data_IF_107266733277
#
_entry.id   IF_107266733277
#
_cell.length_a   1.000
_cell.length_b   1.000
_cell.length_c   1.000
_cell.angle_alpha   90.00
_cell.angle_beta   90.00
_cell.angle_gamma   90.00
#
_symmetry.space_group_name_H-M   'P 1'
#
loop_
_entity.id
_entity.type
_entity.pdbx_description
1 polymer ?
#
# COMPACT_ATOMS: atom_id res chain seq x y z
N UNK A 1 -3.93 -9.07 -23.41
CA UNK A 1 -4.73 -9.85 -24.32
C UNK A 1 -6.10 -10.90 -23.35
N UNK A 2 -6.99 -10.26 -23.09
CA UNK A 2 -7.92 -8.68 -23.44
C UNK A 2 -8.69 -8.64 -22.36
N UNK A 3 -8.47 -6.76 -22.44
CA UNK A 3 -9.18 -6.19 -21.65
C UNK A 3 -8.54 -4.41 -22.04
N UNK A 4 -8.02 -4.67 -23.41
CA UNK A 4 -8.06 -2.98 -24.01
C UNK A 4 -8.80 -2.72 -25.15
N UNK A 5 -10.12 -3.31 -25.09
CA UNK A 5 -11.31 -3.07 -26.33
C UNK A 5 -12.23 -2.84 -25.89
N UNK A 6 -12.62 -1.94 -25.34
CA UNK A 6 -14.34 -0.99 -24.99
C UNK A 6 -13.98 0.35 -24.47
N UNK A 7 -12.85 0.90 -24.92
CA UNK A 7 -12.41 2.15 -24.34
C UNK A 7 -12.44 3.27 -26.36
N UNK A 8 -12.49 2.76 -26.82
CA UNK A 8 -12.50 3.54 -28.42
C UNK A 8 -14.08 3.86 -29.25
N UNK A 9 -15.04 3.08 -28.55
CA UNK A 9 -16.13 3.13 -29.32
C UNK A 9 -17.24 4.37 -28.90
N UNK A 10 -16.68 5.33 -28.08
CA UNK A 10 -17.48 6.42 -27.63
C UNK A 10 -17.29 7.69 -27.98
N UNK A 11 -16.41 7.98 -29.27
CA UNK A 11 -16.04 9.22 -29.90
C UNK A 11 -17.10 10.28 -30.52
N UNK A 12 -17.82 9.81 -31.05
CA UNK A 12 -19.00 10.02 -32.42
C UNK A 12 -20.49 10.29 -31.80
N UNK A 13 -20.72 11.31 -31.16
CA UNK A 13 -21.69 11.69 -31.11
C UNK A 13 -21.81 13.29 -30.46
N UNK A 14 -21.57 14.28 -31.91
CA UNK A 14 -22.59 15.41 -31.73
C UNK A 14 -23.27 15.96 -30.70
N UNK A 15 -22.66 17.33 -30.41
CA UNK A 15 -23.79 18.39 -29.89
C UNK A 15 -23.24 19.44 -29.22
N UNK A 16 -23.47 20.66 -30.19
CA UNK A 16 -23.36 22.02 -29.82
C UNK A 16 -24.04 22.57 -28.58
N UNK A 17 -23.38 22.91 -27.87
CA UNK A 17 -24.15 23.45 -26.59
C UNK A 17 -23.25 24.70 -25.52
N UNK A 18 -23.64 26.01 -26.02
CA UNK A 18 -23.28 27.08 -24.85
C UNK A 18 -23.65 26.79 -23.84
N UNK A 19 -22.33 26.42 -22.86
CA UNK A 19 -22.48 26.75 -21.43
C UNK A 19 -22.01 27.92 -20.77
N UNK A 20 -22.84 29.49 -21.10
CA UNK A 20 -22.43 30.26 -20.15
C UNK A 20 -22.66 29.85 -18.98
N UNK A 21 -21.37 30.09 -18.17
CA UNK A 21 -20.81 30.18 -16.52
C UNK A 21 -21.95 31.42 -16.04
N UNK A 22 -22.59 31.22 -14.97
CA UNK A 22 -22.87 32.54 -14.28
C UNK A 22 -22.45 32.90 -13.14
N UNK A 23 -21.19 34.34 -13.27
CA UNK A 23 -20.98 34.90 -12.29
C UNK A 23 -21.73 34.82 -11.14
N UNK A 24 -21.42 33.72 -9.91
CA UNK A 24 -22.55 34.19 -8.79
C UNK A 24 -21.97 34.39 -7.69
N UNK A 25 -21.82 35.78 -7.07
CA UNK A 25 -21.41 36.41 -5.98
C UNK A 25 -22.30 36.77 -4.71
N UNK A 26 -22.22 35.53 -3.99
CA UNK A 26 -23.32 35.50 -2.76
C UNK A 26 -22.66 35.48 -1.36
N UNK A 27 -21.33 36.01 -0.94
CA UNK A 27 -21.44 36.32 0.03
C UNK A 27 -22.12 35.86 0.99
N UNK A 28 -21.16 35.16 2.35
CA UNK A 28 -21.75 35.49 3.62
C UNK A 28 -22.37 34.01 4.24
N UNK A 29 -21.88 33.59 5.13
CA UNK A 29 -22.35 32.63 6.32
C UNK A 29 -20.98 32.68 7.60
N UNK A 30 -20.67 33.25 7.93
CA UNK A 30 -19.49 33.42 9.21
C UNK A 30 -20.79 31.98 10.19
N UNK A 31 -19.85 31.00 9.83
CA UNK A 31 -20.24 29.81 10.92
C UNK A 31 -18.67 29.23 11.76
N UNK A 32 -18.36 29.88 12.61
CA UNK A 32 -17.13 29.67 13.12
C UNK A 32 -17.81 27.95 13.90
N UNK A 33 -17.44 27.05 12.99
CA UNK A 33 -17.60 25.36 13.24
C UNK A 33 -16.48 25.18 14.46
N UNK A 34 -16.80 25.46 15.69
CA UNK A 34 -16.00 24.76 16.47
C UNK A 34 -16.16 23.67 16.89
N UNK A 35 -14.75 22.78 16.20
CA UNK A 35 -14.76 21.60 15.87
C UNK A 35 -14.49 21.32 16.83
N UNK A 36 -15.30 20.20 17.70
CA UNK A 36 -15.13 19.76 18.73
C UNK A 36 -13.67 18.94 19.09
N UNK A 37 -13.01 19.04 19.73
CA UNK A 37 -11.70 18.57 20.56
C UNK A 37 -11.80 16.59 20.20
N UNK A 38 -11.33 16.22 18.98
CA UNK A 38 -11.70 14.86 18.79
C UNK A 38 -10.85 13.71 19.70
N UNK A 39 -11.72 13.49 20.50
CA UNK A 39 -11.14 12.40 21.72
C UNK A 39 -9.76 11.68 20.94
N UNK A 40 -8.73 11.70 21.63
CA UNK A 40 -7.75 11.43 20.58
C UNK A 40 -7.06 9.86 21.36
N UNK A 41 -8.05 8.78 21.28
CA UNK A 41 -8.16 7.29 21.30
C UNK A 41 -8.12 6.58 19.76
N UNK A 42 -7.11 6.39 19.14
CA UNK A 42 -6.86 6.09 17.90
C UNK A 42 -5.45 5.59 17.64
N UNK A 43 -4.99 4.27 17.59
CA UNK A 43 -4.12 4.01 16.90
C UNK A 43 -3.58 4.71 15.61
N UNK A 44 -2.19 5.12 15.77
CA UNK A 44 -1.78 5.74 14.41
C UNK A 44 -1.90 5.06 13.03
N UNK A 45 -2.19 5.32 12.06
CA UNK A 45 -2.29 4.65 10.82
C UNK A 45 -0.87 3.94 10.70
N UNK A 46 0.38 4.48 10.88
CA UNK A 46 2.07 4.50 11.07
C UNK A 46 1.78 3.00 11.76
N UNK A 47 1.15 3.27 13.07
CA UNK A 47 1.73 1.96 14.08
C UNK A 47 0.87 0.82 13.84
N UNK A 48 -0.42 1.09 12.87
CA UNK A 48 -0.83 0.05 12.41
C UNK A 48 -0.48 -0.67 11.36
N UNK A 49 0.17 0.02 10.16
CA UNK A 49 0.59 -0.56 9.25
C UNK A 49 2.01 -1.55 9.94
N UNK A 50 3.24 -0.54 10.48
CA UNK A 50 3.99 -1.64 11.09
C UNK A 50 3.58 -2.43 12.06
N UNK A 51 2.82 -2.63 12.65
CA UNK A 51 1.73 -3.95 13.57
C UNK A 51 1.89 -5.08 12.63
N UNK A 52 0.97 -4.49 11.47
CA UNK A 52 0.70 -5.62 10.55
C UNK A 52 1.68 -5.95 10.03
N UNK A 53 2.91 -5.81 9.36
CA UNK A 53 3.61 -6.15 8.79
C UNK A 53 5.30 -6.80 9.83
N UNK A 54 5.25 -6.30 10.73
CA UNK A 54 5.70 -7.29 11.67
C UNK A 54 4.93 -8.21 12.08
N UNK A 55 3.99 -8.39 12.44
CA UNK A 55 2.93 -9.81 12.38
C UNK A 55 3.21 -10.62 11.18
N UNK A 56 3.11 -10.22 10.16
CA UNK A 56 3.03 -10.90 8.90
C UNK A 56 5.02 -11.19 8.78
N UNK A 57 5.62 -10.60 9.24
CA UNK A 57 7.37 -11.22 9.26
C UNK A 57 7.08 -12.55 10.12
N UNK A 58 6.92 -12.40 11.59
CA UNK A 58 6.51 -13.49 12.86
C UNK A 58 6.10 -14.55 12.42
N UNK A 59 5.25 -14.36 11.12
CA UNK A 59 4.33 -15.37 10.96
C UNK A 59 5.05 -16.04 9.83
N UNK A 60 5.55 -15.55 8.90
CA UNK A 60 6.68 -15.87 7.38
C UNK A 60 7.85 -16.83 8.12
N UNK A 61 8.02 -16.32 9.37
CA UNK A 61 9.31 -16.93 10.28
C UNK A 61 9.35 -18.37 10.73
N UNK A 62 7.75 -17.92 11.52
CA UNK A 62 7.13 -19.07 12.56
C UNK A 62 6.77 -20.25 11.07
N UNK A 63 6.31 -20.05 10.12
CA UNK A 63 5.98 -21.29 8.60
C UNK A 63 7.13 -21.61 8.23
N UNK A 64 8.09 -20.87 7.92
CA UNK A 64 9.58 -21.50 7.95
C UNK A 64 9.87 -22.79 8.66
N UNK A 65 9.94 -22.06 10.24
CA UNK A 65 10.87 -22.97 11.05
C UNK A 65 9.73 -24.23 11.65
N UNK A 66 8.60 -24.13 11.51
CA UNK A 66 7.10 -25.06 11.24
C UNK A 66 7.66 -26.42 9.96
N UNK A 67 7.72 -25.36 8.68
CA UNK A 67 8.54 -26.14 7.56
C UNK A 67 9.84 -27.12 8.18
N UNK A 68 10.44 -26.73 8.65
CA UNK A 68 11.92 -27.55 8.71
C UNK A 68 11.47 -28.74 9.50
N UNK A 69 10.62 -28.43 10.66
CA UNK A 69 10.52 -29.34 11.67
C UNK A 69 9.59 -30.34 11.24
N UNK A 70 8.78 -30.16 9.96
CA UNK A 70 8.12 -30.99 8.94
C UNK A 70 8.25 -32.34 9.01
N UNK A 71 9.79 -32.37 8.80
CA UNK A 71 10.05 -34.12 8.89
C UNK A 71 10.47 -34.85 9.85
N UNK A 72 10.38 -34.30 11.02
CA UNK A 72 10.60 -35.10 12.66
C UNK A 72 9.17 -35.13 12.90
N UNK A 73 8.13 -34.93 12.65
CA UNK A 73 6.98 -34.81 13.65
C UNK A 73 5.71 -34.28 12.30
N UNK A 74 5.21 -35.39 12.36
CA UNK A 74 3.90 -35.45 10.77
C UNK A 74 2.80 -34.57 11.68
N UNK A 75 2.67 -34.46 13.10
CA UNK A 75 1.60 -33.38 13.27
C UNK A 75 1.95 -32.30 13.15
N UNK A 76 3.20 -31.57 12.68
CA UNK A 76 3.15 -30.54 12.38
C UNK A 76 3.07 -29.85 10.40
N UNK A 77 2.68 -31.04 10.13
CA UNK A 77 2.21 -30.44 8.63
C UNK A 77 0.83 -29.88 8.47
N UNK A 78 -0.16 -29.96 9.54
CA UNK A 78 -1.08 -29.18 9.56
C UNK A 78 -0.92 -27.89 10.31
N UNK A 79 -0.12 -27.32 11.21
CA UNK A 79 0.49 -26.55 11.74
C UNK A 79 1.02 -25.65 10.62
N UNK A 80 1.99 -26.17 9.57
CA UNK A 80 2.86 -25.37 8.85
C UNK A 80 1.61 -25.05 7.47
N UNK A 81 0.42 -26.09 7.18
CA UNK A 81 -0.75 -25.29 6.11
C UNK A 81 -1.37 -23.85 7.52
N UNK A 82 -1.90 -24.31 8.33
CA UNK A 82 -2.76 -23.05 9.30
C UNK A 82 -1.56 -21.92 8.98
N UNK A 83 -0.35 -22.56 9.29
CA UNK A 83 0.17 -21.07 9.39
C UNK A 83 0.70 -20.05 7.70
N UNK A 84 0.49 -20.79 7.03
CA UNK A 84 0.61 -20.07 5.49
C UNK A 84 -0.59 -19.53 5.00
N UNK A 85 -2.00 -19.96 5.92
CA UNK A 85 -3.19 -19.57 5.48
C UNK A 85 -3.19 -18.14 6.18
N UNK A 86 -2.86 -17.96 7.50
CA UNK A 86 -2.86 -17.23 8.37
C UNK A 86 -1.74 -16.33 7.63
N UNK A 87 -0.51 -15.96 7.64
CA UNK A 87 0.28 -15.43 6.91
C UNK A 87 -0.51 -14.38 5.70
N UNK A 88 -1.53 -15.41 5.10
CA UNK A 88 -1.91 -14.78 3.59
C UNK A 88 -3.68 -14.11 3.93
N UNK A 89 -4.01 -14.38 4.61
CA UNK A 89 -5.16 -13.58 5.62
C UNK A 89 -4.58 -12.22 5.99
N UNK A 90 -3.43 -12.54 7.00
CA UNK A 90 -3.16 -11.21 7.67
C UNK A 90 -2.76 -10.08 6.26
N UNK A 91 -2.07 -10.59 5.60
CA UNK A 91 -1.01 -9.64 4.28
C UNK A 91 -1.95 -9.03 3.95
N UNK A 92 -3.19 -10.07 2.97
CA UNK A 92 -4.49 -9.23 2.06
C UNK A 92 -5.43 -8.44 2.98
N UNK A 93 -5.27 -8.65 4.31
CA UNK A 93 -6.67 -7.96 5.27
C UNK A 93 -5.80 -6.81 5.77
N UNK A 94 -4.51 -6.99 5.97
CA UNK A 94 -3.68 -5.19 6.50
C UNK A 94 -2.51 -4.78 5.14
N UNK A 95 -1.72 -5.84 4.70
CA UNK A 95 -0.72 -4.90 3.77
C UNK A 95 -1.10 -4.39 2.92
N UNK A 96 -1.83 -5.49 2.31
CA UNK A 96 -2.45 -5.34 0.70
C UNK A 96 -3.04 -3.95 0.97
N UNK A 97 -4.34 -3.46 1.07
CA UNK A 97 -5.36 -2.19 0.95
C UNK A 97 -4.66 -1.06 1.55
N UNK A 98 -4.10 -1.07 2.58
CA UNK A 98 -2.76 -0.11 3.31
C UNK A 98 -1.73 0.62 2.68
N UNK A 99 -1.16 -0.56 1.98
CA UNK A 99 -0.23 -0.06 1.05
C UNK A 99 -0.74 1.05 -0.32
N UNK A 100 -1.67 0.54 -1.02
CA UNK A 100 -2.42 0.95 -1.77
C UNK A 100 -3.39 2.51 -1.49
N UNK A 101 -3.97 2.27 -0.11
CA UNK A 101 -3.98 3.62 0.29
C UNK A 101 -3.36 4.21 0.85
N UNK A 102 -2.21 4.10 0.97
CA UNK A 102 -1.29 5.00 1.83
C UNK A 102 -0.58 6.02 0.40
N UNK A 103 -0.57 4.76 -0.89
CA UNK A 103 0.11 5.44 -1.73
C UNK A 103 -0.79 6.77 -2.77
N UNK A 104 -1.72 6.77 -2.13
CA UNK A 104 -2.84 7.20 -2.75
C UNK A 104 -3.28 8.67 -1.96
N UNK A 105 -2.56 8.67 -0.79
CA UNK A 105 -2.59 9.81 0.30
C UNK A 105 -1.61 10.67 0.04
N UNK A 106 -0.61 10.22 -0.16
CA UNK A 106 0.71 11.14 -0.76
C UNK A 106 0.49 11.63 -1.98
N UNK A 107 -0.09 11.19 -3.13
CA UNK A 107 -0.11 12.19 -4.01
C UNK A 107 -1.23 12.67 -4.26
N UNK A 108 -1.05 14.22 -4.72
CA UNK A 108 -1.98 15.21 -5.10
C UNK A 108 -3.44 14.55 -6.24
N UNK A 109 -4.39 15.24 -6.25
CA UNK A 109 -5.52 14.60 -6.73
C UNK A 109 -5.01 14.33 -8.47
N UNK A 110 -4.63 15.48 -8.58
CA UNK A 110 -4.20 15.77 -10.57
C UNK A 110 -2.96 15.19 -10.79
N UNK A 111 -2.46 14.27 -10.08
CA UNK A 111 -1.11 13.19 -10.69
C UNK A 111 -1.63 11.83 -9.97
N UNK A 112 -2.30 11.27 -9.10
CA UNK A 112 -3.11 10.05 -8.76
C UNK A 112 -2.52 9.28 -9.72
N UNK A 113 -3.58 9.52 -10.93
CA UNK A 113 -3.46 7.89 -11.70
C UNK A 113 -2.04 7.66 -12.18
N UNK A 114 -1.53 8.48 -12.78
CA UNK A 114 -0.18 8.77 -13.67
C UNK A 114 1.12 7.83 -12.74
N UNK A 115 1.23 7.89 -11.04
CA UNK A 115 1.90 7.77 -10.28
C UNK A 115 0.82 6.03 -10.10
N UNK A 116 -0.14 5.82 -10.17
CA UNK A 116 -0.52 4.81 -9.61
C UNK A 116 -0.44 3.44 -11.15
N UNK A 117 -0.29 4.23 -11.85
CA UNK A 117 -0.13 3.29 -13.12
C UNK A 117 1.68 3.05 -13.17
N UNK A 118 2.66 4.24 -12.98
CA UNK A 118 3.87 3.98 -12.99
C UNK A 118 4.00 3.02 -11.56
N UNK A 119 3.64 3.22 -10.31
CA UNK A 119 3.69 1.92 -9.37
C UNK A 119 3.18 0.61 -9.85
N UNK A 120 2.07 0.15 -10.67
CA UNK A 120 1.73 -0.87 -11.41
C UNK A 120 2.16 -1.25 -11.60
N UNK A 121 3.04 -0.56 -12.67
CA UNK A 121 3.94 -1.54 -14.01
C UNK A 121 5.41 -1.75 -13.20
N UNK A 122 6.66 -1.15 -12.08
CA UNK A 122 6.92 -0.90 -11.26
C UNK A 122 6.94 -2.76 -10.54
N UNK A 123 6.00 -2.65 -10.24
CA UNK A 123 5.30 -4.11 -8.86
C UNK A 123 5.23 -5.16 -10.26
N UNK A 124 4.51 -5.00 -11.29
CA UNK A 124 4.45 -6.26 -12.33
C UNK A 124 5.60 -6.88 -12.55
N UNK A 125 6.71 -5.83 -13.12
CA UNK A 125 8.29 -5.98 -13.22
C UNK A 125 8.40 -6.91 -12.20
N UNK A 126 8.82 -6.75 -10.76
CA UNK A 126 8.84 -6.92 -9.57
C UNK A 126 8.47 -8.49 -9.33
N UNK A 127 7.26 -8.66 -9.86
CA UNK A 127 6.31 -9.83 -9.46
C UNK A 127 6.77 -10.88 -10.60
N UNK A 128 7.10 -10.47 -11.57
CA UNK A 128 7.73 -11.25 -12.66
C UNK A 128 8.98 -11.71 -12.24
N UNK A 129 9.93 -10.82 -12.01
CA UNK A 129 11.42 -11.24 -11.62
C UNK A 129 11.17 -12.07 -10.33
N UNK A 130 10.49 -12.07 -9.29
CA UNK A 130 10.28 -12.92 -8.13
C UNK A 130 9.76 -14.36 -8.80
N UNK A 131 8.65 -14.15 -9.52
CA UNK A 131 8.22 -15.41 -9.77
C UNK A 131 9.12 -16.15 -11.10
N UNK A 132 9.78 -15.74 -11.61
CA UNK A 132 10.93 -16.77 -12.45
C UNK A 132 11.92 -16.78 -11.56
N UNK A 133 12.21 -16.10 -10.14
CA UNK A 133 13.50 -16.26 -9.16
C UNK A 133 13.20 -17.16 -8.17
N UNK A 134 11.96 -17.83 -8.15
CA UNK A 134 11.19 -18.67 -6.89
C UNK A 134 11.54 -20.03 -7.39
N UNK A 135 11.70 -20.45 -8.87
CA UNK A 135 11.77 -21.76 -9.35
C UNK A 135 13.23 -22.18 -8.68
N UNK A 136 14.33 -21.63 -9.59
CA UNK A 136 15.78 -21.64 -9.43
C UNK A 136 15.97 -22.03 -7.49
N UNK A 137 15.47 -21.03 -6.76
CA UNK A 137 15.67 -20.45 -5.63
C UNK A 137 15.43 -21.68 -4.35
N UNK A 138 14.54 -22.20 -4.75
CA UNK A 138 13.60 -23.13 -4.23
C UNK A 138 14.42 -24.80 -4.48
N UNK A 139 14.90 -25.31 -5.63
CA UNK A 139 15.26 -26.09 -6.24
C UNK A 139 16.64 -26.15 -5.05
N UNK A 140 17.22 -25.03 -4.83
CA UNK A 140 18.79 -24.82 -4.06
C UNK A 140 18.54 -25.06 -2.92
N UNK A 141 17.84 -24.12 -2.05
CA UNK A 141 17.84 -23.47 -0.51
C UNK A 141 16.58 -24.11 0.15
N UNK A 142 15.05 -24.67 -0.81
CA UNK A 142 14.25 -25.45 -0.23
C UNK A 142 13.40 -24.04 0.42
N UNK A 143 12.53 -24.47 1.59
CA UNK A 143 11.99 -23.17 2.02
C UNK A 143 12.63 -21.87 2.94
N UNK A 144 14.01 -21.95 2.57
CA UNK A 144 14.40 -20.88 3.57
C UNK A 144 14.64 -19.97 2.06
N UNK A 145 14.07 -20.27 0.96
CA UNK A 145 13.93 -19.54 -0.20
C UNK A 145 13.21 -18.11 0.23
N UNK A 146 11.95 -18.87 0.65
CA UNK A 146 11.00 -17.98 1.19
C UNK A 146 11.21 -16.87 2.04
N UNK A 147 11.94 -16.83 2.93
CA UNK A 147 12.98 -16.03 4.08
C UNK A 147 13.80 -14.99 3.11
N UNK A 148 14.45 -15.53 2.25
CA UNK A 148 15.32 -14.50 1.69
C UNK A 148 14.52 -13.73 0.65
N UNK A 149 13.78 -14.40 0.07
CA UNK A 149 12.69 -13.37 -1.26
C UNK A 149 11.68 -12.79 -0.16
N UNK A 150 11.33 -13.08 0.96
CA UNK A 150 10.62 -11.96 1.21
C UNK A 150 10.72 -10.84 2.60
N UNK A 151 11.65 -11.60 3.42
CA UNK A 151 11.68 -10.89 4.88
C UNK A 151 12.99 -9.78 4.14
N UNK A 152 13.85 -9.98 3.55
CA UNK A 152 14.79 -9.15 2.83
C UNK A 152 13.95 -7.39 2.56
N UNK A 153 12.90 -7.66 1.40
CA UNK A 153 12.21 -6.70 0.88
C UNK A 153 11.16 -6.18 1.84
N UNK A 154 10.36 -7.06 2.69
CA UNK A 154 9.99 -6.48 4.18
C UNK A 154 10.47 -5.50 5.16
N UNK A 155 11.79 -5.89 5.30
CA UNK A 155 12.69 -5.33 6.02
C UNK A 155 12.92 -4.28 5.94
N UNK A 156 13.42 -4.10 4.41
CA UNK A 156 13.81 -2.77 3.57
C UNK A 156 12.54 -1.82 3.59
N UNK A 157 11.18 -2.20 3.97
CA UNK A 157 10.32 -1.83 3.55
C UNK A 157 9.23 -1.41 4.57
N UNK A 158 9.62 -2.01 5.69
CA UNK A 158 9.66 -1.24 7.08
C UNK A 158 10.62 -0.34 7.43
N UNK A 159 12.09 -0.01 6.91
CA UNK A 159 12.97 1.10 6.87
C UNK A 159 12.66 2.21 6.55
N UNK A 160 11.51 1.61 4.90
CA UNK A 160 11.88 2.71 4.13
C UNK A 160 10.21 3.80 4.77
N UNK A 161 9.22 3.04 5.24
CA UNK A 161 8.29 3.44 5.64
C UNK A 161 8.38 3.83 7.01
N UNK A 162 9.57 3.65 7.93
CA UNK A 162 9.82 3.93 9.02
C UNK A 162 10.47 5.43 8.70
N UNK A 163 11.49 5.38 7.56
CA UNK A 163 11.89 6.81 7.88
C UNK A 163 11.18 7.91 7.36
N UNK A 164 10.70 7.54 5.59
CA UNK A 164 9.62 8.50 4.58
C UNK A 164 8.41 8.73 5.13
N UNK A 165 7.67 7.73 5.98
CA UNK A 165 6.03 8.50 6.13
C UNK A 165 6.20 8.73 7.79
N UNK A 166 6.15 10.85 7.29
CA UNK A 166 6.07 11.40 8.42
C UNK A 166 4.53 11.10 9.23
N UNK A 167 4.56 11.45 10.59
CA UNK A 167 3.24 10.63 11.13
C UNK A 167 1.95 11.95 10.79
N UNK A 168 0.81 11.37 9.42
CA UNK A 168 0.45 12.30 9.09
C UNK A 168 -0.74 12.37 10.53
N UNK A 169 -0.56 12.12 11.48
CA UNK A 169 -1.56 12.15 12.86
C UNK A 169 -1.47 13.19 13.70
N UNK A 170 -2.55 14.07 12.71
CA UNK A 170 -3.47 15.19 13.20
C UNK A 170 -3.15 16.24 12.65
N UNK A 171 -2.26 16.30 11.86
CA UNK A 171 -2.05 17.75 10.66
C UNK A 171 -3.14 17.42 9.47
N UNK A 172 -4.31 18.57 9.10
CA UNK A 172 -4.67 19.00 7.68
C UNK A 172 -3.79 18.60 6.76
N UNK A 173 -4.49 17.89 5.71
CA UNK A 173 -4.01 17.49 4.11
C UNK A 173 -3.44 19.07 3.62
N UNK A 174 -4.07 19.90 3.85
CA UNK A 174 -3.28 21.31 3.78
C UNK A 174 -1.67 21.61 4.29
N UNK A 175 -1.71 21.23 5.08
CA UNK A 175 -0.06 21.70 5.76
C UNK A 175 0.77 20.24 5.66
N UNK A 176 0.50 19.10 5.05
CA UNK A 176 1.20 18.06 5.01
C UNK A 176 1.91 18.58 3.59
N UNK A 177 0.78 19.28 2.71
CA UNK A 177 1.02 19.43 1.02
C UNK A 177 1.84 20.87 0.83
N UNK A 178 1.59 22.02 1.93
CA UNK A 178 2.31 23.09 1.95
C UNK A 178 4.10 22.40 2.43
N UNK A 179 4.34 21.69 3.28
CA UNK A 179 5.53 21.03 4.30
C UNK A 179 6.29 20.68 2.73
N UNK A 180 5.61 19.28 1.72
CA UNK A 180 6.30 18.57 0.82
C UNK A 180 6.53 19.49 -0.44
N UNK A 181 5.07 20.93 -0.46
CA UNK A 181 6.05 21.93 -1.64
C UNK A 181 6.84 23.00 -0.68
N UNK A 182 7.13 23.14 0.49
CA UNK A 182 8.06 23.83 0.88
C UNK A 182 9.62 23.48 1.00
N UNK A 183 9.81 22.51 0.49
CA UNK A 183 11.73 21.87 0.65
C UNK A 183 12.28 22.15 -0.66
N UNK A 184 11.64 23.73 -1.43
CA UNK A 184 11.77 24.23 -2.31
C UNK A 184 12.99 25.65 -1.58
N UNK A 185 13.54 25.69 -0.43
CA UNK A 185 13.84 26.77 0.30
C UNK A 185 15.12 25.90 -0.42
N UNK A 186 16.67 26.61 -1.37
CA UNK A 186 17.01 26.89 -1.82
C UNK A 186 18.35 26.57 -0.55
N UNK A 187 19.14 25.54 -0.97
CA UNK A 187 20.66 26.26 -1.03
C UNK A 187 21.61 25.89 -2.20
#
# INVERSE_FOLDING_TARGET
MACESTAEHAAAATGAGKYRMPRERVQNKAGVVRRRPRRRGSLGRRTILLSFTVVDNILLVLYVACAELSPLVNGFKYGCLVLLVAYAFVYGSGVGPISWFISSELVPQKYRSITQSTCYSLNTIIVVILTFSILPLYSVVGTYAFLILYTIPSTISIFILYFYLPETKGREIHEIVAELRGKTKSS
#
